data_IF_002434889213
#
_entry.id   IF_002434889213
#
_cell.length_a   1.000
_cell.length_b   1.000
_cell.length_c   1.000
_cell.angle_alpha   90.00
_cell.angle_beta   90.00
_cell.angle_gamma   90.00
#
_symmetry.space_group_name_H-M   'P 1'
#
loop_
_entity.id
_entity.type
_entity.pdbx_description
1 polymer ?
#
# COMPACT_ATOMS: atom_id res chain seq x y z
N UNK A 1 4.72 19.41 2.59
CA UNK A 1 6.53 18.38 2.01
C UNK A 1 5.92 17.32 1.16
N UNK A 2 6.20 17.51 -0.01
CA UNK A 2 5.79 16.04 -0.91
C UNK A 2 6.84 15.26 -0.21
N UNK A 3 6.24 13.69 -0.43
CA UNK A 3 7.85 12.62 -0.16
C UNK A 3 8.75 12.34 -0.87
N UNK A 4 9.64 12.64 -1.09
CA UNK A 4 11.15 11.92 -1.75
C UNK A 4 10.70 10.55 -1.81
N UNK A 5 10.75 10.27 -3.27
CA UNK A 5 10.97 9.29 -3.90
C UNK A 5 12.13 8.54 -3.49
N UNK A 6 11.80 6.92 -2.83
CA UNK A 6 12.52 5.94 -2.17
C UNK A 6 13.53 5.68 -3.24
N UNK A 7 13.63 5.72 -4.46
CA UNK A 7 14.20 5.76 -5.56
C UNK A 7 14.39 6.33 -6.47
N UNK A 8 14.66 6.39 -7.84
CA UNK A 8 14.92 7.39 -8.85
C UNK A 8 13.56 6.60 -9.49
N UNK A 9 12.81 7.73 -10.58
CA UNK A 9 11.49 7.52 -11.53
C UNK A 9 12.27 6.61 -12.34
N UNK A 10 11.02 5.91 -12.68
CA UNK A 10 11.58 4.83 -13.66
C UNK A 10 10.87 5.46 -15.40
N UNK A 11 11.33 5.37 -16.50
CA UNK A 11 10.34 5.70 -17.61
C UNK A 11 9.06 4.70 -18.20
N UNK A 12 8.16 5.15 -18.21
CA UNK A 12 6.85 4.43 -18.16
C UNK A 12 6.24 4.82 -19.32
N UNK A 13 5.22 4.03 -20.42
CA UNK A 13 4.83 4.69 -21.79
C UNK A 13 3.16 4.63 -21.08
N UNK A 14 2.56 5.61 -21.01
CA UNK A 14 1.10 6.13 -20.71
C UNK A 14 0.54 6.07 -21.59
N UNK A 15 -0.49 5.31 -21.80
CA UNK A 15 -1.83 5.12 -22.67
C UNK A 15 -3.29 5.01 -22.15
N UNK A 16 -4.59 5.36 -22.90
CA UNK A 16 -5.54 5.23 -22.19
C UNK A 16 -5.99 3.76 -22.68
N UNK A 17 -7.22 3.26 -21.28
CA UNK A 17 -7.52 1.87 -21.98
C UNK A 17 -7.99 2.12 -23.10
N UNK A 18 -8.53 2.39 -23.96
CA UNK A 18 -8.94 2.36 -24.77
C UNK A 18 -8.17 2.45 -26.47
N UNK A 19 -6.80 2.63 -26.10
CA UNK A 19 -5.46 2.81 -27.08
C UNK A 19 -5.01 1.27 -26.53
N UNK A 20 -5.07 0.97 -25.46
CA UNK A 20 -4.89 -0.07 -24.81
C UNK A 20 -5.30 -1.33 -25.41
N UNK A 21 -6.67 -1.49 -25.61
CA UNK A 21 -7.85 -2.33 -26.23
C UNK A 21 -7.71 -2.37 -27.72
N UNK A 22 -7.98 -1.50 -28.29
CA UNK A 22 -7.81 -1.06 -29.61
C UNK A 22 -6.43 -1.12 -30.27
N UNK A 23 -5.36 -0.80 -29.89
CA UNK A 23 -4.03 -0.70 -30.12
C UNK A 23 -4.25 0.35 -31.30
N UNK A 24 -5.09 1.65 -31.19
CA UNK A 24 -5.27 3.13 -31.87
C UNK A 24 -5.47 4.17 -30.86
N UNK A 25 -4.59 5.11 -31.28
CA UNK A 25 -4.52 6.34 -30.04
C UNK A 25 -3.09 6.84 -30.00
N UNK A 26 -2.78 7.62 -29.07
CA UNK A 26 -1.52 8.17 -28.96
C UNK A 26 -0.89 7.16 -27.73
N UNK A 27 0.54 7.11 -27.68
CA UNK A 27 1.33 7.08 -26.40
C UNK A 27 1.92 8.07 -25.72
N UNK A 28 1.84 8.80 -24.49
CA UNK A 28 2.91 9.06 -23.76
C UNK A 28 4.24 8.68 -23.54
N UNK A 29 5.03 8.38 -24.56
CA UNK A 29 6.44 7.66 -24.55
C UNK A 29 7.06 8.00 -22.85
N UNK A 30 7.96 7.73 -22.55
CA UNK A 30 8.71 7.74 -21.26
C UNK A 30 8.42 8.91 -20.15
N UNK A 31 6.97 8.60 -19.83
CA UNK A 31 6.70 9.46 -18.63
C UNK A 31 7.05 8.90 -17.05
N UNK A 32 8.42 9.56 -16.28
CA UNK A 32 8.30 9.84 -14.96
C UNK A 32 8.06 8.55 -14.03
N UNK A 33 7.98 7.74 -13.67
CA UNK A 33 7.16 6.83 -12.90
C UNK A 33 7.94 6.27 -11.58
N UNK A 34 7.27 6.78 -10.52
CA UNK A 34 7.35 6.00 -9.22
C UNK A 34 7.41 4.24 -9.82
N UNK A 35 8.38 3.59 -9.10
CA UNK A 35 8.63 2.29 -9.03
C UNK A 35 7.58 1.29 -8.97
N UNK A 36 7.38 0.04 -9.07
CA UNK A 36 6.41 -0.63 -8.41
C UNK A 36 6.84 -0.96 -6.88
N UNK A 37 8.08 -1.04 -7.02
CA UNK A 37 8.52 -1.88 -5.59
C UNK A 37 8.33 0.02 -4.45
N UNK A 38 8.52 0.43 -4.67
CA UNK A 38 8.71 1.74 -4.17
C UNK A 38 7.34 1.76 -3.31
N UNK A 39 6.34 1.89 -4.89
CA UNK A 39 4.96 2.01 -4.46
C UNK A 39 4.15 1.32 -3.60
N UNK A 40 4.86 0.05 -3.73
CA UNK A 40 4.30 -1.57 -2.54
C UNK A 40 5.16 -1.24 -1.35
N UNK A 41 6.00 -0.55 -0.93
CA UNK A 41 6.25 -0.24 0.17
C UNK A 41 5.61 0.62 0.82
N UNK A 42 5.20 1.80 0.28
CA UNK A 42 4.69 2.81 0.57
C UNK A 42 3.24 2.44 1.10
N UNK A 43 2.72 1.78 0.10
CA UNK A 43 1.12 1.10 0.54
C UNK A 43 1.44 -0.01 1.56
N UNK A 44 2.30 -0.68 1.83
CA UNK A 44 2.35 -1.37 3.07
C UNK A 44 2.22 -0.64 4.02
N UNK A 45 3.37 0.35 4.17
CA UNK A 45 2.96 1.30 5.40
C UNK A 45 1.97 1.86 5.89
N UNK A 46 1.90 2.79 5.10
CA UNK A 46 0.18 3.41 4.96
C UNK A 46 -0.60 2.87 5.63
N UNK A 47 -1.34 1.85 4.69
CA UNK A 47 -2.17 1.15 5.58
C UNK A 47 -2.06 0.39 6.55
N UNK A 48 -0.78 0.34 7.12
CA UNK A 48 -0.46 0.11 8.63
C UNK A 48 -0.94 1.03 9.56
N UNK A 49 -0.01 2.28 9.23
CA UNK A 49 0.55 2.75 10.27
C UNK A 49 -0.90 4.29 10.40
N UNK A 50 -1.72 4.05 9.44
CA UNK A 50 -3.12 4.57 8.85
C UNK A 50 -4.14 4.24 10.19
N UNK A 51 -4.02 2.76 10.02
CA UNK A 51 -5.20 1.67 10.58
C UNK A 51 -4.38 1.74 12.29
N UNK A 52 -3.42 1.92 12.63
CA UNK A 52 -2.92 1.43 13.81
C UNK A 52 -3.02 3.05 14.71
N UNK A 53 -2.68 4.52 13.88
CA UNK A 53 -3.29 5.91 14.13
C UNK A 53 -4.49 5.93 14.50
N UNK A 54 -5.86 5.16 13.60
CA UNK A 54 -6.88 5.33 13.63
C UNK A 54 -7.46 4.58 14.96
N UNK A 55 -6.25 3.32 15.41
CA UNK A 55 -6.70 2.77 16.88
C UNK A 55 -6.43 3.47 17.93
N UNK A 56 -5.69 4.33 18.18
CA UNK A 56 -5.30 5.18 19.02
C UNK A 56 -5.78 6.62 18.76
N UNK A 57 -6.82 6.69 18.27
CA UNK A 57 -8.02 7.80 17.87
C UNK A 57 -7.20 9.39 17.31
N UNK A 58 -5.77 9.51 16.62
CA UNK A 58 -4.83 10.35 16.10
C UNK A 58 -5.59 10.94 14.82
N UNK A 59 -6.68 10.13 14.61
CA UNK A 59 -6.86 10.56 12.96
C UNK A 59 -8.54 11.04 13.19
N UNK A 60 -8.62 11.96 12.76
CA UNK A 60 -10.14 12.85 12.60
C UNK A 60 -10.76 12.27 11.38
N UNK A 61 -10.29 11.69 10.31
CA UNK A 61 -11.32 11.49 9.14
C UNK A 61 -10.53 9.80 8.81
N UNK A 62 -10.68 8.80 8.81
CA UNK A 62 -11.09 7.80 8.20
C UNK A 62 -10.65 7.53 6.62
N UNK A 63 -10.03 7.54 5.90
CA UNK A 63 -10.17 7.19 4.35
C UNK A 63 -10.44 5.66 3.99
N UNK A 64 -11.77 6.03 3.63
CA UNK A 64 -12.39 4.02 3.81
C UNK A 64 -11.84 3.62 2.35
N UNK A 65 -11.25 4.22 1.72
CA UNK A 65 -10.64 3.85 0.43
C UNK A 65 -9.19 3.65 0.41
N UNK A 66 -8.80 3.69 1.62
CA UNK A 66 -7.74 3.08 1.71
C UNK A 66 -7.12 1.22 2.07
N UNK A 67 -8.25 0.41 1.85
CA UNK A 67 -8.39 -0.63 2.02
C UNK A 67 -7.92 -1.16 0.67
N UNK A 68 -8.09 -0.54 -0.68
CA UNK A 68 -7.64 -0.99 -1.52
C UNK A 68 -5.75 -1.03 -1.41
N UNK A 69 -5.07 -0.43 -0.89
CA UNK A 69 -3.51 -0.75 -0.85
C UNK A 69 -3.67 -2.30 -0.37
N UNK A 70 -4.68 -3.31 0.01
CA UNK A 70 -4.37 -4.68 0.49
C UNK A 70 -4.49 -5.45 -1.25
N UNK A 71 -5.76 -4.52 -2.02
CA UNK A 71 -6.00 -5.40 -3.22
C UNK A 71 -4.98 -5.22 -4.17
N UNK A 72 -4.35 -4.18 -4.23
CA UNK A 72 -2.93 -3.59 -4.53
C UNK A 72 -1.76 -4.44 -4.68
N UNK A 73 -1.03 -4.17 -3.32
CA UNK A 73 -0.22 -5.32 -2.92
C UNK A 73 -0.60 -6.90 -3.09
N UNK A 74 -1.95 -7.24 -3.46
CA UNK A 74 -1.86 -8.78 -3.97
C UNK A 74 -1.80 -8.95 -5.62
N UNK A 75 -2.11 -7.91 -6.42
CA UNK A 75 -1.83 -7.55 -7.78
C UNK A 75 -0.19 -7.53 -8.23
N UNK A 76 0.42 -6.99 -7.22
CA UNK A 76 1.67 -6.79 -7.49
C UNK A 76 2.47 -8.34 -7.32
N UNK A 77 2.14 -8.56 -6.33
CA UNK A 77 2.59 -10.19 -5.93
C UNK A 77 2.52 -11.65 -6.88
N UNK A 78 1.07 -11.60 -7.12
CA UNK A 78 0.50 -12.20 -7.94
C UNK A 78 1.41 -12.07 -9.63
N UNK A 79 1.45 -11.12 -9.92
CA UNK A 79 2.11 -10.67 -11.34
C UNK A 79 3.38 -10.72 -11.09
N UNK A 80 4.13 -10.30 -10.07
CA UNK A 80 5.69 -9.86 -10.17
C UNK A 80 6.61 -10.37 -9.07
N UNK A 81 5.46 -10.94 -7.85
CA UNK A 81 6.39 -11.62 -6.92
C UNK A 81 6.64 -10.50 -5.80
N UNK A 82 7.39 -10.68 -4.75
CA UNK A 82 7.92 -9.47 -3.86
C UNK A 82 8.78 -9.55 -3.86
N UNK A 83 9.71 -8.74 -3.90
CA UNK A 83 11.13 -8.31 -3.77
C UNK A 83 11.29 -8.06 -2.17
N UNK A 84 11.35 -8.83 -1.40
CA UNK A 84 11.49 -8.73 0.02
C UNK A 84 12.98 -8.28 0.38
N UNK A 85 14.06 -8.37 -0.10
CA UNK A 85 15.61 -7.54 0.27
C UNK A 85 15.38 -5.86 -0.24
N UNK A 86 14.19 -5.74 -1.48
CA UNK A 86 14.39 -4.14 -1.97
C UNK A 86 13.02 -4.08 -0.64
N UNK A 87 12.00 -4.43 -0.87
CA UNK A 87 11.17 -3.70 0.39
C UNK A 87 11.32 -3.47 1.50
N UNK A 88 12.34 -4.69 1.88
CA UNK A 88 12.84 -4.41 3.57
C UNK A 88 13.33 -2.74 4.12
N UNK A 89 14.40 -2.68 2.68
CA UNK A 89 15.04 -1.13 2.48
C UNK A 89 14.29 -0.27 2.34
N UNK A 90 12.78 -0.26 1.49
CA UNK A 90 11.94 1.21 0.78
C UNK A 90 10.95 1.21 2.56
N UNK A 91 11.00 -0.10 2.97
CA UNK A 91 9.81 -0.14 4.48
C UNK A 91 10.75 1.09 5.37
N UNK A 92 12.13 1.03 5.72
CA UNK A 92 12.86 1.37 6.59
C UNK A 92 13.02 2.75 6.50
N UNK A 93 12.89 3.27 5.18
CA UNK A 93 13.14 4.93 4.55
C UNK A 93 11.71 5.34 4.87
N UNK A 94 10.37 4.66 4.86
CA UNK A 94 9.09 5.13 4.60
C UNK A 94 9.25 5.16 6.06
N UNK A 95 9.37 4.50 6.88
CA UNK A 95 9.61 4.53 8.42
C UNK A 95 10.28 5.91 9.24
N UNK A 96 11.31 6.20 8.52
CA UNK A 96 12.13 7.58 8.62
C UNK A 96 11.47 8.83 8.27
N UNK A 97 10.82 8.11 6.93
CA UNK A 97 10.15 9.68 6.11
C UNK A 97 8.72 10.10 7.00
N UNK A 98 7.93 9.07 7.29
CA UNK A 98 6.69 9.08 8.39
C UNK A 98 6.81 9.64 9.49
N UNK A 99 8.08 9.43 10.24
CA UNK A 99 8.55 9.96 11.62
C UNK A 99 8.57 11.43 11.28
N UNK A 100 9.42 11.67 10.27
CA UNK A 100 10.10 13.21 10.29
C UNK A 100 8.43 13.72 9.45
N UNK A 101 7.67 13.37 8.77
CA UNK A 101 6.55 14.12 9.00
C UNK A 101 5.29 14.14 9.49
N UNK A 102 5.14 13.16 10.36
CA UNK A 102 3.76 13.10 11.26
C UNK A 102 4.05 12.30 12.74
N UNK A 103 5.43 12.19 13.04
CA UNK A 103 6.41 12.04 14.66
C UNK A 103 5.13 13.04 15.44
N UNK A 104 5.20 14.22 15.25
CA UNK A 104 4.98 15.68 16.19
C UNK A 104 3.37 15.21 16.16
N UNK A 105 2.72 14.54 15.69
CA UNK A 105 0.95 13.38 16.29
C UNK A 105 0.68 12.59 16.14
N UNK A 106 1.62 11.71 16.67
CA UNK A 106 1.93 10.31 16.50
C UNK A 106 3.35 9.72 17.56
N UNK A 107 3.67 10.23 18.78
CA UNK A 107 4.94 9.96 19.56
C UNK A 107 4.87 8.55 19.34
N UNK A 108 3.96 7.94 19.20
CA UNK A 108 4.25 6.33 19.70
C UNK A 108 4.77 5.65 18.47
N UNK A 109 4.35 6.40 17.40
CA UNK A 109 5.38 5.36 15.87
C UNK A 109 6.88 6.26 16.24
N UNK A 110 7.11 7.06 16.68
CA UNK A 110 8.43 7.52 16.97
C UNK A 110 9.31 6.64 17.55
N UNK A 111 8.62 6.56 18.91
CA UNK A 111 9.58 5.36 19.86
C UNK A 111 9.33 4.42 19.59
N UNK A 112 8.42 3.27 18.81
CA UNK A 112 7.88 2.12 18.35
C UNK A 112 7.50 1.94 17.09
N UNK A 113 7.84 2.76 15.87
CA UNK A 113 7.43 2.68 14.89
C UNK A 113 7.18 0.70 14.37
N UNK A 114 7.77 0.34 14.20
CA UNK A 114 7.29 -1.34 14.15
C UNK A 114 6.42 -2.14 14.56
N UNK A 115 6.48 -1.87 16.17
CA UNK A 115 5.25 -2.30 16.58
C UNK A 115 4.03 -1.43 16.64
N UNK A 116 3.93 -0.62 16.27
CA UNK A 116 2.88 0.63 15.79
C UNK A 116 2.17 0.10 14.06
N UNK A 117 3.41 -0.90 13.98
CA UNK A 117 2.90 -1.37 12.47
C UNK A 117 2.52 -2.18 12.69
N UNK A 118 2.79 -3.61 13.24
CA UNK A 118 2.28 -4.59 13.59
C UNK A 118 0.84 -4.78 14.48
N UNK A 119 0.52 -3.18 15.52
CA UNK A 119 -0.45 -3.61 15.97
C UNK A 119 -1.82 -3.08 14.86
N UNK A 120 -1.28 -1.90 13.80
CA UNK A 120 -2.22 -2.15 12.91
C UNK A 120 -2.33 -3.10 11.87
N UNK A 121 -1.43 -3.87 11.51
CA UNK A 121 -1.94 -4.78 11.15
C UNK A 121 -2.77 -6.13 11.58
N UNK A 122 -2.33 -6.52 12.77
CA UNK A 122 -3.52 -7.10 13.47
C UNK A 122 -4.80 -6.44 13.64
N UNK A 123 -5.18 -5.13 13.88
CA UNK A 123 -6.06 -4.40 13.51
C UNK A 123 -6.87 -4.23 12.16
N UNK A 124 -6.31 -4.89 11.35
CA UNK A 124 -7.16 -5.04 9.72
C UNK A 124 -7.63 -6.43 10.33
N UNK A 125 -7.30 -7.43 10.54
CA UNK A 125 -7.41 -8.99 11.10
C UNK A 125 -8.71 -8.64 11.96
N UNK A 126 -8.80 -7.91 12.73
CA UNK A 126 -9.73 -8.32 14.17
C UNK A 126 -10.88 -7.37 13.77
N UNK A 127 -10.66 -6.23 13.07
CA UNK A 127 -11.67 -5.16 12.78
C UNK A 127 -12.60 -5.76 11.37
N UNK A 128 -13.96 -5.86 11.50
CA UNK A 128 -14.66 -6.41 10.60
C UNK A 128 -15.11 -5.52 9.46
N UNK A 129 -14.35 -4.09 10.57
CA UNK A 129 -15.13 -2.63 8.97
C UNK A 129 -14.20 -2.61 7.84
N UNK A 130 -12.65 -3.47 7.64
CA UNK A 130 -11.69 -3.05 6.80
C UNK A 130 -12.09 -4.15 5.58
N UNK A 131 -12.95 -4.98 6.07
CA UNK A 131 -13.49 -6.77 5.10
C UNK A 131 -14.87 -6.04 4.50
N UNK A 132 -15.51 -4.96 5.47
CA UNK A 132 -17.22 -4.74 4.70
C UNK A 132 -16.59 -3.36 4.11
N UNK A 133 -15.49 -2.21 4.43
CA UNK A 133 -14.95 -1.53 3.04
C UNK A 133 -14.29 -2.18 1.95
N UNK A 134 -13.85 -3.47 1.94
CA UNK A 134 -13.03 -4.00 0.69
C UNK A 134 -14.25 -4.83 -0.15
N UNK A 135 -15.57 -5.16 0.45
CA UNK A 135 -16.39 -5.39 -0.46
C UNK A 135 -17.30 -4.20 -0.90
N UNK A 136 -17.39 -2.64 -0.41
CA UNK A 136 -18.03 -1.72 -0.76
C UNK A 136 -17.18 -1.07 -2.18
N UNK A 137 -16.09 -0.83 -1.52
CA UNK A 137 -14.83 0.06 -2.48
C UNK A 137 -14.31 -1.19 -3.80
N UNK A 138 -13.34 -2.06 -2.98
CA UNK A 138 -12.64 -3.10 -4.38
C UNK A 138 -13.63 -3.89 -4.96
N UNK A 139 -14.33 -4.80 -4.43
CA UNK A 139 -14.94 -5.61 -5.48
C UNK A 139 -16.06 -4.91 -6.61
N UNK A 140 -16.48 -3.54 -6.30
CA UNK A 140 -16.97 -3.30 -7.70
C UNK A 140 -16.21 -2.31 -8.19
N UNK A 141 -15.10 -2.24 -8.30
CA UNK A 141 -13.83 -1.64 -9.03
C UNK A 141 -13.02 -2.32 -9.75
N UNK A 142 -13.00 -3.42 -9.72
CA UNK A 142 -12.27 -4.70 -10.21
C UNK A 142 -12.67 -5.19 -11.54
N UNK A 143 -12.44 -4.64 -12.34
CA UNK A 143 -12.88 -5.10 -13.77
C UNK A 143 -11.83 -6.24 -14.31
N UNK A 144 -12.77 -7.76 -14.37
CA UNK A 144 -11.88 -8.62 -14.36
C UNK A 144 -12.52 -10.34 -14.26
N UNK A 145 -11.78 -11.16 -14.70
CA UNK A 145 -13.09 -12.68 -14.92
C UNK A 145 -12.51 -12.95 -13.06
N UNK A 146 -11.66 -12.85 -12.57
CA UNK A 146 -11.27 -13.41 -11.13
C UNK A 146 -11.55 -12.67 -9.91
N UNK A 147 -12.44 -12.63 -9.44
CA UNK A 147 -12.98 -12.31 -8.03
C UNK A 147 -11.56 -12.42 -6.86
N UNK A 148 -11.42 -11.49 -5.89
CA UNK A 148 -10.32 -11.96 -5.22
C UNK A 148 -11.11 -11.40 -3.83
N UNK A 149 -11.31 -12.50 -2.86
CA UNK A 149 -11.39 -12.63 -1.53
C UNK A 149 -11.03 -11.74 -0.97
N UNK A 150 -11.67 -11.02 0.43
CA UNK A 150 -10.77 -10.61 1.15
C UNK A 150 -9.71 -10.85 2.01
N UNK A 151 -10.65 -12.85 2.57
CA UNK A 151 -9.08 -13.38 2.92
C UNK A 151 -8.40 -13.51 2.14
N UNK A 152 -8.46 -13.92 0.60
CA UNK A 152 -6.68 -13.93 -0.09
C UNK A 152 -6.19 -12.80 -0.21
N UNK A 153 -6.67 -11.80 -0.74
CA UNK A 153 -6.22 -10.02 -0.32
C UNK A 153 -5.05 -10.37 0.64
N UNK A 154 -6.20 -9.88 2.22
CA UNK A 154 -5.49 -9.59 3.25
C UNK A 154 -3.76 -11.06 3.43
N UNK A 155 -4.52 -12.46 3.43
CA UNK A 155 -4.12 -13.25 3.52
C UNK A 155 -2.31 -13.09 2.96
N UNK A 156 -2.55 -12.27 1.41
CA UNK A 156 -0.89 -12.01 0.72
C UNK A 156 -0.79 -10.67 1.68
N UNK A 157 -1.19 -9.75 1.83
CA UNK A 157 -0.79 -8.33 2.43
C UNK A 157 -0.17 -8.72 3.81
N UNK A 158 -0.84 -9.68 5.06
CA UNK A 158 -0.57 -9.94 5.91
C UNK A 158 1.10 -10.87 5.71
N UNK A 159 0.91 -11.66 4.89
CA UNK A 159 2.42 -12.63 4.53
C UNK A 159 3.53 -11.25 4.10
N UNK A 160 3.03 -10.67 3.39
CA UNK A 160 4.28 -9.54 2.66
C UNK A 160 4.88 -8.38 3.50
N UNK A 161 3.62 -8.28 4.31
CA UNK A 161 3.73 -7.27 5.81
C UNK A 161 4.90 -7.89 6.66
N UNK A 162 4.49 -9.23 7.16
CA UNK A 162 5.64 -9.91 7.90
C UNK A 162 7.09 -10.07 7.71
N UNK A 163 6.64 -10.34 6.24
CA UNK A 163 7.69 -10.96 5.30
C UNK A 163 9.37 -10.01 5.77
N UNK A 164 8.76 -7.93 5.80
CA UNK A 164 9.34 -7.15 5.27
C UNK A 164 9.51 -6.08 7.02
N UNK A 165 8.48 -6.36 7.98
CA UNK A 165 9.04 -5.72 9.02
C UNK A 165 9.62 -6.59 10.41
N UNK A 166 9.39 -8.09 10.25
CA UNK A 166 9.87 -8.77 11.09
C UNK A 166 11.84 -8.72 10.79
N UNK A 167 12.64 -7.70 10.70
CA UNK A 167 13.71 -7.96 9.87
C UNK A 167 15.06 -6.63 11.04
#
# INVERSE_FOLDING_TARGET
METDLLEAAENRDIYSLITGLTKKGEIVGAFPCATIASTQAEKLISMMRRTAASMRNLERVVDESLVRHIYDNFCIVREKGADVPVLKRFVQKCIEQDIERYGNQYPEFCESPVEELKMGLEGLASSPVYKERYQQFVAPMVFGESYVSWEEAYACFRRTALDVIDA
#
